data_IF_147306841277
#
_entry.id   IF_147306841277
#
_cell.length_a   1.000
_cell.length_b   1.000
_cell.length_c   1.000
_cell.angle_alpha   90.00
_cell.angle_beta   90.00
_cell.angle_gamma   90.00
#
_symmetry.space_group_name_H-M   'P 1'
#
loop_
_entity.id
_entity.type
_entity.pdbx_description
1 polymer ?
#
# COMPACT_ATOMS: atom_id res chain seq x y z
N UNK A 1 13.69 45.23 25.29
CA UNK A 1 12.98 43.75 25.24
C UNK A 1 13.86 42.54 25.26
N UNK A 2 13.97 42.00 26.33
CA UNK A 2 14.44 40.58 26.30
C UNK A 2 13.91 39.40 25.84
N UNK A 3 14.18 38.73 24.20
CA UNK A 3 13.32 37.93 23.93
C UNK A 3 14.02 36.67 24.85
N UNK A 4 13.28 36.03 26.40
CA UNK A 4 13.66 34.82 26.92
C UNK A 4 12.88 33.79 26.15
N UNK A 5 14.00 33.30 25.28
CA UNK A 5 13.62 32.07 24.47
C UNK A 5 14.14 31.24 26.15
N UNK A 6 12.62 30.95 26.57
CA UNK A 6 12.33 29.56 27.30
C UNK A 6 12.91 28.69 26.33
N UNK A 7 14.11 28.23 26.62
CA UNK A 7 14.32 26.51 25.94
C UNK A 7 13.12 25.79 27.09
N UNK A 8 11.91 25.58 26.48
CA UNK A 8 11.07 24.40 26.75
C UNK A 8 11.66 23.55 25.81
N UNK A 9 12.75 22.61 26.43
CA UNK A 9 13.40 21.26 26.04
C UNK A 9 12.44 20.43 26.00
N UNK A 10 12.07 19.73 25.13
CA UNK A 10 10.58 18.84 25.27
C UNK A 10 11.26 17.76 26.05
N UNK A 11 10.24 17.37 26.70
CA UNK A 11 10.70 16.25 28.00
C UNK A 11 10.72 14.62 26.41
N UNK A 12 11.59 13.94 27.05
CA UNK A 12 11.73 12.53 26.14
C UNK A 12 10.28 11.86 26.07
N UNK A 13 9.67 12.22 27.15
CA UNK A 13 8.16 11.19 26.36
C UNK A 13 7.19 12.21 25.83
N UNK A 14 7.40 13.45 25.38
CA UNK A 14 6.66 14.15 24.97
C UNK A 14 7.67 14.26 22.90
N UNK A 15 8.73 14.13 23.13
CA UNK A 15 9.51 13.59 22.02
C UNK A 15 9.45 12.17 21.16
N UNK A 16 9.11 11.12 22.12
CA UNK A 16 8.66 9.92 21.75
C UNK A 16 7.01 10.30 21.26
N UNK A 17 5.81 10.27 21.85
CA UNK A 17 4.95 11.10 21.68
C UNK A 17 4.70 11.02 20.09
N UNK A 18 5.50 12.91 20.12
CA UNK A 18 5.76 13.10 18.47
C UNK A 18 6.28 12.77 17.12
N UNK A 19 7.57 11.87 17.91
CA UNK A 19 7.25 10.19 16.70
C UNK A 19 6.74 9.82 16.49
N UNK A 20 6.11 9.13 17.35
CA UNK A 20 4.98 8.29 17.02
C UNK A 20 3.62 9.03 16.08
N UNK A 21 3.68 10.37 16.73
CA UNK A 21 2.51 10.88 15.76
C UNK A 21 3.18 11.39 14.06
N UNK A 22 4.44 11.48 14.13
CA UNK A 22 4.94 11.90 12.36
C UNK A 22 4.96 10.52 12.33
N UNK A 23 5.09 9.05 12.35
CA UNK A 23 4.78 8.08 11.67
C UNK A 23 3.83 7.85 11.44
N UNK A 24 3.07 8.16 12.10
CA UNK A 24 1.31 7.74 11.78
C UNK A 24 0.64 8.75 10.40
N UNK A 25 1.58 9.90 10.82
CA UNK A 25 0.74 10.99 9.85
C UNK A 25 1.73 10.34 7.92
N UNK A 26 2.85 10.07 8.53
CA UNK A 26 3.77 9.58 7.35
C UNK A 26 3.30 8.08 6.70
N UNK A 27 2.60 7.43 6.90
CA UNK A 27 1.83 6.20 7.04
C UNK A 27 0.58 6.90 5.81
N UNK A 28 -0.38 7.53 6.56
CA UNK A 28 -1.76 7.78 5.99
C UNK A 28 -0.98 8.81 4.84
N UNK A 29 0.10 9.62 4.53
CA UNK A 29 0.24 10.20 3.52
C UNK A 29 0.90 9.18 1.97
N UNK A 30 1.80 8.06 2.53
CA UNK A 30 2.49 7.12 2.07
C UNK A 30 0.93 5.92 0.61
N UNK A 31 0.04 5.53 1.94
CA UNK A 31 -1.37 5.30 1.33
C UNK A 31 -2.07 6.26 0.37
N UNK A 32 -1.83 7.23 0.67
CA UNK A 32 -2.70 8.89 -0.35
C UNK A 32 -2.22 9.06 -1.17
N UNK A 33 -0.80 8.37 -1.31
CA UNK A 33 0.31 9.35 -2.74
C UNK A 33 -0.03 7.47 -3.39
N UNK A 34 -0.38 6.30 -2.56
CA UNK A 34 -0.43 5.15 -3.57
C UNK A 34 -1.87 5.50 -4.61
N UNK A 35 -2.89 5.94 -3.67
CA UNK A 35 -4.61 6.23 -4.38
C UNK A 35 -4.04 7.27 -5.20
N UNK A 36 -3.32 8.22 -4.92
CA UNK A 36 -3.56 9.04 -6.36
C UNK A 36 -2.66 8.83 -7.54
N UNK A 37 -1.82 7.77 -7.18
CA UNK A 37 -0.87 6.87 -7.95
C UNK A 37 -1.58 6.10 -8.99
N UNK A 38 -2.63 5.30 -8.61
CA UNK A 38 -3.66 4.52 -9.17
C UNK A 38 -4.89 5.20 -9.96
N UNK A 39 -5.40 6.43 -9.91
CA UNK A 39 -6.12 7.44 -10.06
C UNK A 39 -5.71 8.56 -11.37
N UNK A 40 -4.15 8.56 -11.11
CA UNK A 40 -3.20 9.11 -12.10
C UNK A 40 -2.93 8.44 -13.17
N UNK A 41 -3.35 6.90 -13.09
CA UNK A 41 -2.75 5.79 -13.88
C UNK A 41 -4.09 5.80 -15.12
N UNK A 42 -5.26 5.64 -14.08
CA UNK A 42 -6.75 5.51 -14.33
C UNK A 42 -7.12 6.80 -15.50
N UNK A 43 -6.55 7.96 -15.70
CA UNK A 43 -7.02 9.09 -16.11
C UNK A 43 -6.08 8.98 -17.21
N UNK A 44 -5.12 8.50 -17.78
CA UNK A 44 -3.93 8.31 -18.56
C UNK A 44 -4.93 7.52 -19.13
N UNK A 45 -4.99 5.73 -18.94
CA UNK A 45 -6.27 5.37 -19.52
C UNK A 45 -7.40 5.79 -20.45
N UNK A 46 -8.23 6.17 -19.28
CA UNK A 46 -9.29 7.24 -19.75
C UNK A 46 -9.21 8.25 -21.14
N UNK A 47 -7.75 8.82 -21.11
CA UNK A 47 -7.50 9.80 -22.23
C UNK A 47 -7.36 9.01 -23.29
N UNK A 48 -6.47 7.66 -23.27
CA UNK A 48 -5.81 7.26 -24.03
C UNK A 48 -7.37 6.38 -24.98
N UNK A 49 -8.15 6.21 -24.19
CA UNK A 49 -9.16 5.20 -24.99
C UNK A 49 -10.39 6.34 -25.37
N UNK A 50 -10.41 8.04 -24.95
CA UNK A 50 -11.01 8.73 -25.58
C UNK A 50 -10.61 9.28 -26.55
N UNK A 51 -8.68 9.05 -26.73
CA UNK A 51 -9.11 9.25 -28.36
C UNK A 51 -8.76 8.60 -29.02
N UNK A 52 -8.58 7.28 -28.80
CA UNK A 52 -9.09 6.04 -29.86
C UNK A 52 -10.45 6.26 -30.12
N UNK A 53 -11.58 6.23 -29.44
CA UNK A 53 -12.93 6.61 -29.32
C UNK A 53 -13.31 7.58 -30.13
N UNK A 54 -12.75 8.91 -30.10
CA UNK A 54 -13.05 9.93 -31.35
C UNK A 54 -12.23 9.68 -32.53
N UNK A 55 -10.91 9.14 -32.78
CA UNK A 55 -10.54 8.30 -33.83
C UNK A 55 -11.89 7.39 -34.53
N UNK A 56 -12.18 6.63 -33.89
CA UNK A 56 -13.19 5.62 -34.27
C UNK A 56 -14.29 6.21 -34.23
N UNK A 57 -14.82 7.25 -34.05
CA UNK A 57 -16.42 7.71 -34.06
C UNK A 57 -16.33 8.16 -35.79
N UNK A 58 -14.80 9.35 -36.19
CA UNK A 58 -15.31 9.49 -37.54
C UNK A 58 -15.48 8.27 -38.20
N UNK A 59 -14.86 7.11 -38.04
CA UNK A 59 -14.39 6.53 -39.22
C UNK A 59 -16.27 5.75 -39.19
N UNK A 60 -17.03 5.30 -38.75
CA UNK A 60 -18.34 4.62 -37.52
C UNK A 60 -18.99 5.67 -38.60
N UNK A 61 -19.16 7.03 -38.37
CA UNK A 61 -19.85 8.06 -39.12
C UNK A 61 -19.83 8.32 -40.74
N UNK A 62 -19.49 7.64 -41.05
CA UNK A 62 -19.39 7.73 -42.28
C UNK A 62 -20.29 6.41 -43.25
N UNK A 63 -20.85 6.84 -43.92
CA UNK A 63 -21.66 6.00 -45.05
C UNK A 63 -20.79 4.67 -45.33
N UNK A 64 -21.61 3.70 -45.37
CA UNK A 64 -20.84 2.27 -46.05
C UNK A 64 -20.40 2.22 -47.37
N UNK A 65 -20.58 2.90 -48.35
CA UNK A 65 -20.58 2.92 -49.41
C UNK A 65 -19.31 4.45 -49.63
N UNK A 66 -18.86 4.88 -48.77
CA UNK A 66 -17.64 5.34 -48.94
C UNK A 66 -16.23 5.18 -48.21
N UNK A 67 -17.16 4.00 -47.57
CA UNK A 67 -15.48 3.25 -46.41
C UNK A 67 -15.03 2.33 -47.51
N UNK A 68 -13.94 3.02 -47.75
CA UNK A 68 -12.54 1.94 -48.30
C UNK A 68 -11.95 0.47 -47.55
N UNK A 69 -11.43 0.12 -47.93
CA UNK A 69 -10.66 -1.46 -47.03
C UNK A 69 -9.71 -0.68 -46.21
N UNK A 70 -9.26 0.33 -46.44
CA UNK A 70 -8.63 0.95 -45.64
C UNK A 70 -9.21 1.58 -44.27
N UNK A 71 -10.21 2.13 -44.29
CA UNK A 71 -11.57 2.44 -43.10
C UNK A 71 -11.77 1.18 -42.37
N UNK A 72 -12.31 0.28 -42.72
CA UNK A 72 -12.78 -0.87 -42.02
C UNK A 72 -11.47 -1.57 -41.15
N UNK A 73 -10.64 -1.64 -41.92
CA UNK A 73 -8.74 -2.11 -41.02
C UNK A 73 -8.64 -1.31 -40.06
N UNK A 74 -8.94 -0.03 -40.12
CA UNK A 74 -8.51 0.60 -39.17
C UNK A 74 -9.56 0.72 -37.92
N UNK A 75 -10.82 0.93 -38.26
CA UNK A 75 -11.72 0.39 -37.39
C UNK A 75 -11.58 -0.66 -36.55
N UNK A 76 -11.28 -1.99 -36.90
CA UNK A 76 -11.12 -2.85 -36.58
C UNK A 76 -9.63 -3.09 -35.56
N UNK A 77 -8.80 -2.08 -35.94
CA UNK A 77 -7.70 -1.91 -35.53
C UNK A 77 -8.10 -1.04 -33.80
N UNK A 78 -8.53 -0.28 -34.17
CA UNK A 78 -8.92 0.61 -33.25
C UNK A 78 -10.02 0.22 -31.94
N UNK A 79 -10.84 -0.55 -32.54
CA UNK A 79 -11.76 -1.57 -31.83
C UNK A 79 -10.69 -2.59 -30.72
N UNK A 80 -9.91 -3.16 -31.51
CA UNK A 80 -8.75 -4.22 -30.26
C UNK A 80 -8.10 -2.89 -29.80
N UNK A 81 -7.49 -2.13 -29.73
CA UNK A 81 -6.74 -1.18 -29.19
C UNK A 81 -7.89 -1.00 -28.16
N UNK A 82 -8.81 -0.21 -28.44
CA UNK A 82 -9.81 -0.08 -27.15
C UNK A 82 -10.08 -0.94 -26.22
N UNK A 83 -10.15 -2.09 -26.32
CA UNK A 83 -10.35 -3.40 -25.88
C UNK A 83 -9.17 -4.04 -25.20
N UNK A 84 -7.75 -3.31 -25.37
CA UNK A 84 -6.88 -3.72 -24.99
C UNK A 84 -6.85 -2.79 -23.53
N UNK A 85 -7.07 -1.15 -23.74
CA UNK A 85 -6.82 -0.71 -22.55
C UNK A 85 -8.04 -1.03 -21.91
N UNK A 86 -8.98 -1.42 -21.89
CA UNK A 86 -10.25 -0.96 -20.82
C UNK A 86 -10.13 -2.25 -20.44
N UNK A 87 -9.33 -3.44 -20.89
CA UNK A 87 -8.52 -4.80 -20.09
C UNK A 87 -7.73 -4.61 -19.13
N UNK A 88 -6.62 -3.68 -19.57
CA UNK A 88 -5.86 -2.82 -18.44
C UNK A 88 -6.29 -2.05 -17.89
N UNK A 89 -7.55 -1.33 -17.89
CA UNK A 89 -7.95 -0.91 -16.71
C UNK A 89 -8.63 -1.57 -15.92
N UNK A 90 -9.23 -2.36 -15.96
CA UNK A 90 -9.95 -3.81 -15.03
C UNK A 90 -8.88 -4.53 -14.14
N UNK A 91 -7.80 -4.78 -15.09
CA UNK A 91 -6.35 -5.41 -14.06
C UNK A 91 -5.97 -3.87 -13.13
N UNK A 92 -6.41 -2.59 -13.71
CA UNK A 92 -5.73 -1.70 -12.50
C UNK A 92 -6.55 -1.43 -11.64
N UNK A 93 -8.09 -1.89 -11.60
CA UNK A 93 -9.13 -1.53 -10.62
C UNK A 93 -9.02 -2.72 -9.45
N UNK A 94 -9.00 -4.02 -9.59
CA UNK A 94 -8.33 -5.00 -9.26
C UNK A 94 -6.99 -5.39 -8.41
N UNK A 95 -5.89 -4.55 -9.21
CA UNK A 95 -4.80 -3.97 -7.85
C UNK A 95 -5.24 -3.12 -7.12
N UNK A 96 -6.02 -2.32 -7.52
CA UNK A 96 -6.25 -1.12 -6.46
C UNK A 96 -7.22 -1.67 -5.32
N UNK A 97 -7.86 -2.74 -5.62
CA UNK A 97 -8.84 -3.48 -4.73
C UNK A 97 -7.93 -4.28 -3.69
N UNK A 98 -6.90 -4.94 -4.29
CA UNK A 98 -5.75 -5.60 -3.85
C UNK A 98 -5.24 -4.93 -2.77
N UNK A 99 -5.02 -3.61 -2.95
CA UNK A 99 -4.00 -2.71 -2.60
C UNK A 99 -5.12 -1.98 -0.72
N UNK A 100 -6.28 -2.07 -1.53
CA UNK A 100 -7.20 -1.39 -0.14
C UNK A 100 -7.63 -2.47 0.49
N UNK A 101 -7.48 -4.00 0.18
CA UNK A 101 -7.47 -5.13 1.36
C UNK A 101 -6.45 -5.36 2.16
N UNK A 102 -5.57 -5.01 1.58
CA UNK A 102 -3.98 -5.49 2.44
C UNK A 102 -4.15 -4.24 4.12
N UNK A 103 -4.15 -2.59 3.50
CA UNK A 103 -4.35 -2.19 3.81
C UNK A 103 -4.93 -2.18 5.20
N UNK A 104 -6.18 -2.62 5.22
CA UNK A 104 -7.56 -3.31 5.84
C UNK A 104 -7.04 -3.68 6.96
N UNK A 105 -6.78 -5.15 6.30
CA UNK A 105 -5.83 -6.10 7.13
C UNK A 105 -4.68 -5.89 7.73
N UNK A 106 -3.79 -4.89 7.62
CA UNK A 106 -2.91 -4.37 8.58
C UNK A 106 -3.20 -3.49 9.80
N UNK A 107 -4.38 -2.79 9.53
CA UNK A 107 -5.44 -2.31 9.91
C UNK A 107 -5.10 -2.69 11.02
N UNK A 108 -6.21 -3.66 10.73
CA UNK A 108 -6.88 -4.49 11.74
C UNK A 108 -5.95 -5.34 12.64
N UNK A 109 -4.67 -5.73 12.32
CA UNK A 109 -3.98 -6.84 13.42
C UNK A 109 -3.45 -5.43 14.27
N UNK A 110 -2.96 -4.45 13.56
CA UNK A 110 -2.32 -3.34 14.49
C UNK A 110 -3.68 -3.13 15.39
N UNK A 111 -4.51 -3.22 15.29
CA UNK A 111 -5.70 -2.97 16.14
C UNK A 111 -6.04 -3.95 17.53
N UNK A 112 -6.08 -5.01 16.78
CA UNK A 112 -5.80 -6.21 17.32
C UNK A 112 -4.43 -6.28 18.95
N UNK A 113 -3.56 -5.96 17.87
CA UNK A 113 -2.20 -6.01 18.61
C UNK A 113 -2.11 -5.06 19.87
N UNK A 114 -2.84 -3.78 19.53
CA UNK A 114 -2.95 -2.97 20.77
C UNK A 114 -3.97 -3.32 21.61
N UNK A 115 -5.34 -3.98 21.29
CA UNK A 115 -6.21 -4.44 22.19
C UNK A 115 -5.53 -5.64 23.00
N UNK A 116 -4.55 -6.54 22.48
CA UNK A 116 -4.01 -7.58 23.47
C UNK A 116 -3.14 -7.03 24.61
N UNK A 117 -2.58 -6.04 23.95
CA UNK A 117 -1.02 -5.76 25.07
C UNK A 117 -1.88 -4.63 25.93
N UNK A 118 -3.16 -3.58 25.60
CA UNK A 118 -3.91 -2.80 27.15
C UNK A 118 -4.74 -3.84 27.75
N UNK A 119 -5.12 -4.86 27.24
CA UNK A 119 -6.05 -6.11 28.27
C UNK A 119 -4.77 -6.85 28.98
N UNK A 120 -3.44 -6.74 28.65
CA UNK A 120 -2.73 -7.43 29.45
C UNK A 120 -2.20 -6.39 31.02
N UNK A 121 -1.72 -5.10 30.12
CA UNK A 121 -1.92 -3.69 31.01
C UNK A 121 -3.41 -3.82 32.45
N UNK A 122 -4.26 -4.03 31.96
CA UNK A 122 -5.13 -3.93 32.39
C UNK A 122 -5.83 -5.22 33.80
N UNK A 123 -5.22 -6.38 33.56
CA UNK A 123 -4.59 -7.33 34.24
C UNK A 123 -3.80 -7.15 35.53
N UNK A 124 -3.33 -6.08 36.04
CA UNK A 124 -2.32 -5.60 36.66
C UNK A 124 -3.62 -5.76 38.14
N UNK A 125 -3.22 -6.67 39.38
CA UNK A 125 -3.64 -6.21 40.50
C UNK A 125 -4.02 -5.18 41.19
N UNK A 126 -5.71 -4.74 41.27
CA UNK A 126 -5.64 -3.27 41.92
C UNK A 126 -5.45 -3.19 43.52
N UNK A 127 -4.87 -2.47 43.98
CA UNK A 127 -4.44 -2.06 45.12
C UNK A 127 -5.33 -2.08 46.16
N UNK A 128 -5.46 -3.47 47.02
CA UNK A 128 -6.14 -3.61 48.57
C UNK A 128 -5.68 -2.76 49.40
N UNK A 129 -6.58 -1.75 49.73
CA UNK A 129 -6.75 -1.47 51.11
C UNK A 129 -6.51 -1.80 52.22
N UNK A 130 -5.92 -1.17 53.37
CA UNK A 130 -4.73 -1.71 54.42
C UNK A 130 -5.86 -2.50 55.73
N UNK A 131 -4.99 -3.15 56.40
CA UNK A 131 -4.82 -3.56 57.37
C UNK A 131 -3.12 -4.08 58.47
N UNK A 132 -2.62 -3.46 59.44
CA UNK A 132 -1.58 -3.81 59.78
C UNK A 132 -1.13 -5.10 60.06
N UNK A 133 0.88 -5.13 60.56
CA UNK A 133 0.79 -6.41 60.72
C UNK A 133 1.36 -6.98 62.24
N UNK A 134 1.73 -8.37 62.87
CA UNK A 134 3.07 -8.72 62.93
C UNK A 134 3.28 -10.55 62.66
N UNK A 135 4.38 -10.61 61.91
CA UNK A 135 5.99 -10.95 62.59
C UNK A 135 6.67 -11.72 61.93
N UNK A 136 7.89 -11.21 61.82
CA UNK A 136 9.06 -12.49 61.41
C UNK A 136 9.59 -12.83 59.56
N UNK A 137 10.85 -12.73 59.95
CA UNK A 137 11.60 -12.46 58.13
C UNK A 137 11.93 -13.89 57.38
N UNK A 138 11.85 -13.71 56.15
CA UNK A 138 12.74 -13.33 55.54
C UNK A 138 13.49 -15.03 55.28
N UNK A 139 13.21 -15.48 53.59
CA UNK A 139 14.28 -15.14 52.78
C UNK A 139 14.16 -16.08 51.58
N UNK A 140 14.16 -15.43 50.30
CA UNK A 140 14.57 -15.38 49.17
C UNK A 140 14.28 -16.94 48.17
N UNK A 141 13.90 -17.42 47.12
CA UNK A 141 14.19 -17.21 46.10
C UNK A 141 13.29 -17.81 45.07
N UNK A 142 12.72 -17.22 44.30
CA UNK A 142 11.55 -17.69 42.95
C UNK A 142 11.65 -15.95 42.31
N UNK A 143 12.11 -16.09 41.05
CA UNK A 143 11.65 -15.59 39.21
C UNK A 143 12.64 -14.48 39.20
N UNK A 144 14.06 -15.13 38.68
CA UNK A 144 14.50 -14.81 37.75
C UNK A 144 13.52 -14.46 36.42
N UNK A 145 13.19 -13.42 36.09
CA UNK A 145 12.72 -12.91 34.49
C UNK A 145 12.33 -13.78 33.73
N UNK A 146 11.38 -13.71 33.55
CA UNK A 146 10.67 -14.08 32.14
C UNK A 146 10.32 -13.03 31.21
N UNK A 147 11.63 -12.34 30.88
CA UNK A 147 12.19 -12.17 29.28
C UNK A 147 12.43 -12.57 28.24
N UNK A 148 11.60 -13.43 28.13
CA UNK A 148 11.52 -14.39 26.91
C UNK A 148 10.48 -14.01 25.88
N UNK A 149 10.31 -13.77 24.78
CA UNK A 149 9.77 -13.36 23.45
C UNK A 149 9.25 -11.61 23.21
N UNK A 150 10.25 -11.20 23.29
CA UNK A 150 9.89 -9.50 22.32
C UNK A 150 9.99 -9.70 20.63
N UNK A 151 10.52 -11.24 19.87
CA UNK A 151 11.16 -11.31 19.06
C UNK A 151 10.70 -12.30 18.60
N UNK A 152 9.33 -12.84 17.96
CA UNK A 152 9.02 -13.76 17.76
C UNK A 152 7.77 -13.55 17.24
N UNK A 153 6.46 -12.47 17.05
CA UNK A 153 5.50 -11.91 16.84
C UNK A 153 5.78 -11.29 15.55
N UNK A 154 7.01 -10.34 15.28
CA UNK A 154 6.94 -10.18 14.01
C UNK A 154 7.58 -10.50 12.65
N UNK A 155 7.71 -12.10 13.17
CA UNK A 155 8.74 -12.76 11.87
C UNK A 155 7.43 -13.95 11.32
N UNK A 156 6.26 -14.07 11.92
CA UNK A 156 4.96 -14.67 11.34
C UNK A 156 3.99 -14.18 10.67
N UNK A 157 4.12 -12.57 10.87
CA UNK A 157 3.50 -11.98 9.74
C UNK A 157 3.97 -11.74 8.60
N UNK A 158 5.24 -11.77 9.00
CA UNK A 158 5.95 -11.49 7.57
C UNK A 158 6.01 -12.47 6.87
N UNK A 159 6.16 -14.13 7.20
CA UNK A 159 5.81 -15.06 6.56
C UNK A 159 4.60 -15.25 5.71
N UNK A 160 3.68 -15.00 6.21
CA UNK A 160 2.37 -15.03 5.06
C UNK A 160 2.25 -13.61 3.91
N UNK A 161 2.97 -12.27 4.73
CA UNK A 161 3.10 -11.44 3.80
C UNK A 161 3.82 -11.40 2.83
N UNK A 162 5.22 -12.56 3.06
CA UNK A 162 6.67 -12.86 2.20
C UNK A 162 5.89 -13.98 1.01
N UNK A 163 4.66 -14.48 1.85
CA UNK A 163 4.46 -15.66 0.61
C UNK A 163 3.23 -15.21 -0.49
N UNK A 164 2.07 -14.42 0.16
CA UNK A 164 1.72 -13.60 -0.42
C UNK A 164 2.30 -12.48 -1.68
N UNK A 165 2.88 -11.19 -1.06
CA UNK A 165 4.20 -10.89 -2.13
C UNK A 165 5.13 -12.16 -3.36
N UNK A 166 5.04 -13.23 -2.54
CA UNK A 166 6.23 -14.25 -3.44
C UNK A 166 5.04 -14.43 -4.57
N UNK A 167 4.03 -14.66 -4.41
CA UNK A 167 3.15 -15.37 -5.04
C UNK A 167 2.81 -13.43 -6.33
N UNK A 168 2.76 -12.91 -5.71
CA UNK A 168 2.52 -11.33 -6.52
C UNK A 168 3.80 -11.22 -7.00
N UNK A 169 4.62 -11.15 -6.55
CA UNK A 169 5.97 -10.86 -7.55
C UNK A 169 6.50 -11.78 -8.77
N UNK A 170 5.95 -13.20 -8.49
CA UNK A 170 5.90 -13.86 -9.14
C UNK A 170 4.80 -13.21 -10.32
N UNK A 171 3.31 -13.13 -10.57
CA UNK A 171 2.41 -12.04 -11.16
C UNK A 171 3.25 -10.87 -11.71
N UNK A 172 3.42 -9.90 -10.89
CA UNK A 172 4.59 -8.80 -11.35
C UNK A 172 5.81 -8.59 -11.91
N UNK A 173 6.38 -9.91 -11.68
CA UNK A 173 7.83 -10.66 -12.76
C UNK A 173 7.52 -10.90 -13.88
N UNK A 174 6.65 -11.35 -13.95
CA UNK A 174 5.85 -11.51 -15.47
C UNK A 174 5.11 -10.52 -16.31
N UNK A 175 4.92 -9.61 -15.28
CA UNK A 175 4.11 -8.06 -16.58
C UNK A 175 5.62 -7.51 -16.09
N UNK A 176 5.94 -7.25 -15.26
CA UNK A 176 7.85 -7.04 -15.68
C UNK A 176 8.18 -7.42 -16.76
N UNK A 177 8.23 -8.19 -17.27
CA UNK A 177 8.91 -8.75 -18.09
C UNK A 177 8.40 -8.64 -19.21
N UNK A 178 7.12 -8.18 -19.55
CA UNK A 178 6.29 -8.08 -20.36
C UNK A 178 6.37 -6.51 -20.76
N UNK A 179 6.32 -5.60 -19.81
CA UNK A 179 6.87 -4.12 -20.17
C UNK A 179 8.47 -3.89 -20.38
N UNK A 180 9.31 -4.72 -20.27
CA UNK A 180 10.43 -4.53 -20.66
C UNK A 180 10.43 -4.92 -22.22
N UNK A 181 10.01 -6.17 -22.18
CA UNK A 181 9.82 -6.96 -24.01
C UNK A 181 9.56 -5.74 -24.54
N UNK A 182 7.98 -5.24 -24.63
CA UNK A 182 7.49 -3.97 -25.12
C UNK A 182 8.35 -2.76 -25.40
N UNK A 183 9.78 -2.61 -24.40
CA UNK A 183 10.44 -1.10 -24.70
C UNK A 183 11.14 -1.53 -26.03
N UNK A 184 11.46 -3.26 -25.75
CA UNK A 184 12.99 -3.52 -26.86
C UNK A 184 12.64 -3.23 -28.13
N UNK A 185 11.43 -3.45 -28.33
CA UNK A 185 10.67 -3.52 -30.19
C UNK A 185 10.48 -1.99 -30.48
N UNK A 186 10.97 -0.99 -29.71
CA UNK A 186 11.09 0.60 -30.17
C UNK A 186 12.53 1.02 -30.83
N UNK A 187 13.33 0.39 -30.85
CA UNK A 187 14.94 0.33 -31.22
C UNK A 187 14.60 -0.30 -32.59
N UNK A 188 14.42 0.08 -33.82
CA UNK A 188 14.97 -0.15 -35.14
C UNK A 188 16.14 0.32 -35.59
N UNK A 189 16.75 0.14 -36.35
CA UNK A 189 18.17 0.08 -36.73
C UNK A 189 18.12 1.65 -37.30
N UNK A 190 18.88 2.42 -36.66
CA UNK A 190 19.25 3.94 -37.13
C UNK A 190 20.36 3.95 -38.40
N UNK A 191 19.43 4.17 -39.48
CA UNK A 191 20.21 4.15 -40.66
C UNK A 191 21.35 5.80 -40.64
N UNK A 192 22.52 5.38 -40.67
CA UNK A 192 23.45 6.21 -41.14
C UNK A 192 23.20 6.74 -42.20
N UNK A 193 22.55 8.09 -42.53
CA UNK A 193 23.61 8.66 -43.68
C UNK A 193 25.01 10.19 -42.94
#
# INVERSE_FOLDING_TARGET
MDVSMAESSMSPDEIEAEMARIQRLREVLVRRESELRFMMDDIQLCKDIMNLKQELRKIVTMPDAEKTKKHRQREEKLIQEIHQLVQKRDFLVDDAEVERLREQEEDKEMAEFLRQKLSIIQRAPKPRMAEPPPNKPSITKSSAAIIKDCCGATHKTFSVILQHVKVNKLHRKRFVADRRNRRGTRRGPIEST
#
